data_IF_957217568287
#
_entry.id   IF_957217568287
#
_cell.length_a   1.000
_cell.length_b   1.000
_cell.length_c   1.000
_cell.angle_alpha   90.00
_cell.angle_beta   90.00
_cell.angle_gamma   90.00
#
_symmetry.space_group_name_H-M   'P 1'
#
loop_
_entity.id
_entity.type
_entity.pdbx_description
1 polymer ?
#
# COMPACT_ATOMS: atom_id res chain seq x y z
N UNK A 1 15.06 -3.02 8.94
CA UNK A 1 14.23 -3.09 7.05
C UNK A 1 14.34 -4.03 6.31
N UNK A 2 13.37 -4.99 5.80
CA UNK A 2 13.48 -6.60 5.45
C UNK A 2 13.86 -6.42 4.15
N UNK A 3 15.07 -7.06 3.81
CA UNK A 3 15.50 -6.83 2.36
C UNK A 3 14.27 -7.28 1.56
N UNK A 4 13.65 -6.28 0.58
CA UNK A 4 12.56 -6.69 -0.10
C UNK A 4 13.34 -7.69 -1.49
N UNK A 5 12.97 -8.92 -1.22
CA UNK A 5 13.73 -10.07 -2.55
C UNK A 5 13.24 -9.46 -3.93
N UNK A 6 14.46 -9.67 -4.63
CA UNK A 6 13.97 -9.10 -6.03
C UNK A 6 12.51 -9.99 -6.86
N UNK A 7 11.83 -9.41 -7.56
CA UNK A 7 10.76 -10.15 -8.26
C UNK A 7 11.53 -11.82 -9.25
N UNK A 8 12.58 -11.84 -9.52
CA UNK A 8 13.17 -12.63 -10.11
C UNK A 8 13.89 -14.07 -8.84
N UNK A 9 14.21 -13.56 -7.50
CA UNK A 9 14.14 -14.54 -6.94
C UNK A 9 13.39 -15.14 -5.88
N UNK A 10 11.89 -14.42 -6.24
CA UNK A 10 10.34 -15.24 -5.81
C UNK A 10 10.75 -16.94 -6.63
N UNK A 11 9.77 -17.17 -5.75
CA UNK A 11 8.96 -18.54 -6.32
C UNK A 11 8.96 -18.63 -7.76
N UNK A 12 7.79 -17.50 -7.96
CA UNK A 12 7.53 -17.56 -9.40
C UNK A 12 8.53 -16.86 -10.51
N UNK A 13 9.30 -15.96 -9.63
CA UNK A 13 10.48 -15.80 -10.72
C UNK A 13 11.47 -16.44 -11.24
N UNK A 14 11.86 -17.73 -10.44
CA UNK A 14 12.43 -19.02 -10.56
C UNK A 14 11.70 -20.12 -11.25
N UNK A 15 10.19 -20.03 -11.59
CA UNK A 15 9.13 -20.71 -12.22
C UNK A 15 9.06 -20.18 -13.36
N UNK A 16 9.17 -19.14 -13.97
CA UNK A 16 9.12 -18.38 -15.25
C UNK A 16 10.64 -18.35 -16.02
N UNK A 17 11.68 -18.61 -15.02
CA UNK A 17 12.52 -18.43 -15.78
C UNK A 17 13.02 -19.75 -16.78
N UNK A 18 12.27 -20.78 -16.06
CA UNK A 18 12.40 -22.12 -16.45
C UNK A 18 11.69 -22.64 -17.72
N UNK A 19 9.79 -21.36 -17.58
CA UNK A 19 9.18 -22.36 -18.45
C UNK A 19 8.67 -20.88 -19.45
N UNK A 20 9.57 -19.65 -19.29
CA UNK A 20 8.65 -18.54 -19.86
C UNK A 20 9.99 -17.37 -19.65
N UNK A 21 11.17 -18.07 -20.33
CA UNK A 21 12.66 -16.69 -19.99
C UNK A 21 12.19 -15.54 -20.35
N UNK A 22 11.28 -15.58 -21.61
CA UNK A 22 10.32 -14.10 -22.26
C UNK A 22 10.20 -13.31 -21.30
N UNK A 23 9.24 -13.87 -20.87
CA UNK A 23 8.00 -13.55 -19.57
C UNK A 23 9.28 -12.49 -18.84
N UNK A 24 9.94 -13.13 -18.24
CA UNK A 24 10.88 -13.02 -17.05
C UNK A 24 11.60 -11.52 -17.16
N UNK A 25 12.46 -11.88 -18.94
CA UNK A 25 13.22 -10.66 -18.86
C UNK A 25 12.49 -9.50 -19.45
N UNK A 26 11.56 -9.30 -19.37
CA UNK A 26 10.08 -8.43 -19.70
C UNK A 26 10.00 -7.54 -18.32
N UNK A 27 9.49 -8.68 -17.92
CA UNK A 27 8.82 -8.12 -16.33
C UNK A 27 9.92 -7.86 -15.45
N UNK A 28 11.18 -8.62 -15.26
CA UNK A 28 12.03 -8.60 -13.91
C UNK A 28 12.77 -7.53 -14.17
N UNK A 29 12.96 -6.44 -15.22
CA UNK A 29 13.41 -5.29 -15.11
C UNK A 29 12.87 -4.01 -15.04
N UNK A 30 11.63 -4.16 -14.95
CA UNK A 30 10.20 -3.07 -14.90
C UNK A 30 10.06 -3.00 -13.91
N UNK A 31 9.70 -4.03 -13.22
CA UNK A 31 8.38 -3.49 -11.99
C UNK A 31 9.04 -4.24 -10.56
N UNK A 32 8.77 -3.05 -9.69
CA UNK A 32 9.34 -3.04 -8.02
C UNK A 32 8.17 -4.46 -7.65
N UNK A 33 8.34 -4.95 -6.65
CA UNK A 33 7.69 -6.04 -6.26
C UNK A 33 6.67 -6.13 -5.80
N UNK A 34 6.01 -4.98 -5.63
CA UNK A 34 4.05 -4.78 -5.75
C UNK A 34 3.21 -4.16 -7.28
N UNK A 35 2.55 -5.30 -7.89
CA UNK A 35 1.64 -4.94 -8.89
C UNK A 35 2.01 -5.67 -10.11
N UNK A 36 3.41 -6.18 -9.84
CA UNK A 36 4.43 -7.33 -10.98
C UNK A 36 3.11 -8.79 -11.30
N UNK A 37 2.25 -8.96 -10.70
CA UNK A 37 1.87 -10.23 -11.16
C UNK A 37 0.38 -10.15 -12.15
N UNK A 38 -0.35 -8.60 -11.93
CA UNK A 38 -0.72 -8.93 -12.82
C UNK A 38 -0.85 -8.59 -14.62
N UNK A 39 0.51 -8.19 -14.32
CA UNK A 39 1.32 -8.09 -15.81
C UNK A 39 2.12 -9.10 -15.98
N UNK A 40 2.31 -9.89 -15.50
CA UNK A 40 2.99 -11.57 -15.52
C UNK A 40 1.67 -11.97 -16.21
N UNK A 41 0.66 -12.09 -15.61
CA UNK A 41 -0.79 -12.86 -16.09
C UNK A 41 -1.22 -13.19 -17.46
N UNK A 42 -0.99 -11.03 -17.19
CA UNK A 42 -1.73 -10.88 -19.14
C UNK A 42 -0.48 -10.97 -19.88
N UNK A 43 0.42 -11.49 -19.54
CA UNK A 43 1.82 -11.98 -21.05
C UNK A 43 1.69 -13.36 -20.65
N UNK A 44 1.32 -14.22 -19.82
CA UNK A 44 1.29 -15.56 -19.87
C UNK A 44 0.05 -15.97 -20.80
N UNK A 45 -1.41 -14.75 -20.58
CA UNK A 45 -2.31 -15.52 -21.47
C UNK A 45 -2.02 -14.96 -22.72
N UNK A 46 -1.16 -13.73 -23.21
CA UNK A 46 -0.96 -13.40 -24.60
C UNK A 46 0.14 -14.37 -25.51
N UNK A 47 0.82 -15.32 -24.91
CA UNK A 47 1.81 -16.27 -24.89
C UNK A 47 1.26 -17.71 -25.34
N UNK A 48 1.00 -17.19 -27.00
CA UNK A 48 0.64 -18.58 -27.73
C UNK A 48 1.59 -19.84 -28.10
N UNK A 49 3.03 -19.17 -27.31
CA UNK A 49 3.99 -20.58 -27.33
C UNK A 49 3.86 -21.05 -26.12
N UNK A 50 3.24 -21.26 -25.46
CA UNK A 50 3.32 -21.66 -23.88
C UNK A 50 2.11 -22.82 -24.23
N UNK A 51 2.46 -23.77 -23.97
CA UNK A 51 1.93 -25.13 -24.21
C UNK A 51 0.26 -25.13 -22.97
N UNK A 52 -0.68 -25.43 -23.17
CA UNK A 52 -1.92 -25.40 -22.16
C UNK A 52 -1.62 -25.83 -21.23
N UNK A 53 -0.88 -26.55 -20.62
CA UNK A 53 -0.74 -27.84 -19.44
C UNK A 53 0.32 -26.61 -18.49
N UNK A 54 1.35 -26.39 -19.19
CA UNK A 54 2.40 -25.82 -18.62
C UNK A 54 1.58 -24.33 -17.97
N UNK A 55 0.74 -23.64 -19.04
CA UNK A 55 0.06 -22.43 -18.74
C UNK A 55 -1.13 -22.36 -17.67
N UNK A 56 -1.30 -23.32 -17.56
CA UNK A 56 -2.43 -23.77 -16.18
C UNK A 56 -1.60 -23.83 -14.97
N UNK A 57 0.02 -24.50 -15.57
CA UNK A 57 0.73 -24.53 -14.02
C UNK A 57 1.20 -23.15 -13.44
N UNK A 58 1.61 -22.24 -14.61
CA UNK A 58 1.98 -20.76 -14.54
C UNK A 58 0.88 -19.86 -13.58
N UNK A 59 -0.54 -20.28 -14.07
CA UNK A 59 -1.63 -19.64 -13.32
C UNK A 59 -1.72 -20.79 -12.06
N UNK A 60 -1.59 -21.19 -11.89
CA UNK A 60 -1.60 -21.96 -10.38
C UNK A 60 -0.77 -21.60 -9.37
N UNK A 61 0.16 -21.44 -9.90
CA UNK A 61 1.32 -20.73 -9.37
C UNK A 61 1.74 -19.45 -8.89
N UNK A 62 0.51 -18.44 -9.79
CA UNK A 62 0.66 -16.95 -9.84
C UNK A 62 -0.79 -17.06 -8.57
N UNK A 63 -1.43 -17.58 -8.72
CA UNK A 63 -2.87 -17.78 -7.74
C UNK A 63 -2.19 -17.86 -6.61
N UNK A 64 -1.36 -18.81 -5.98
CA UNK A 64 -0.44 -19.32 -4.70
C UNK A 64 0.20 -18.23 -4.20
N UNK A 65 1.15 -17.55 -5.03
CA UNK A 65 1.81 -16.44 -5.08
C UNK A 65 0.65 -15.01 -4.21
N UNK A 66 -0.13 -15.19 -5.01
CA UNK A 66 -0.89 -14.04 -4.87
C UNK A 66 -1.77 -13.85 -3.65
N UNK A 67 -2.23 -15.75 -3.20
CA UNK A 67 -2.84 -16.46 -1.83
C UNK A 67 -2.07 -15.59 -0.65
N UNK A 68 -0.64 -15.59 -0.77
CA UNK A 68 0.22 -15.11 0.00
C UNK A 68 0.46 -14.06 0.96
N UNK A 69 0.29 -12.92 -0.67
CA UNK A 69 0.37 -11.72 -0.40
C UNK A 69 -0.94 -11.01 0.12
N UNK A 70 -1.89 -11.65 -0.45
CA UNK A 70 -3.14 -11.01 0.08
C UNK A 70 -3.77 -11.79 1.62
N UNK A 71 -3.11 -12.92 2.02
CA UNK A 71 -3.52 -13.62 3.33
C UNK A 71 -3.10 -12.58 4.37
N UNK A 72 -1.46 -11.66 4.05
CA UNK A 72 -0.74 -10.99 5.21
C UNK A 72 -1.29 -9.87 5.06
N UNK A 73 -2.62 -9.53 4.29
CA UNK A 73 -2.77 -8.25 4.17
C UNK A 73 -4.42 -8.25 4.58
N UNK A 74 -5.14 -9.74 4.36
CA UNK A 74 -6.35 -10.08 4.85
C UNK A 74 -6.37 -10.24 6.56
N UNK A 75 -5.05 -11.08 7.41
CA UNK A 75 -4.86 -11.64 8.59
C UNK A 75 -4.79 -9.39 8.60
N UNK A 76 -4.26 -8.28 8.40
CA UNK A 76 -4.25 -7.42 8.77
C UNK A 76 -5.95 -6.66 9.23
N UNK A 77 -6.89 -6.88 8.05
CA UNK A 77 -8.18 -6.16 7.81
C UNK A 77 -8.72 -7.21 8.62
N UNK A 78 -8.64 -8.65 9.08
CA UNK A 78 -9.38 -9.15 10.28
C UNK A 78 -9.51 -8.84 11.35
N UNK A 79 -8.18 -8.64 11.82
CA UNK A 79 -7.47 -7.67 13.14
C UNK A 79 -8.37 -6.68 13.40
N UNK A 80 -8.28 -5.94 12.19
CA UNK A 80 -9.46 -4.84 12.24
C UNK A 80 -10.74 -4.60 12.45
N UNK A 81 -11.43 -5.93 11.51
CA UNK A 81 -12.68 -6.25 11.47
C UNK A 81 -12.89 -7.09 13.02
N UNK A 82 -12.30 -7.58 13.61
CA UNK A 82 -12.41 -8.21 14.73
C UNK A 82 -12.70 -7.29 16.02
N UNK A 83 -11.43 -6.30 15.72
CA UNK A 83 -11.44 -5.29 17.10
C UNK A 83 -12.47 -4.60 16.93
N UNK A 84 -13.32 -4.21 15.12
CA UNK A 84 -14.44 -3.35 15.04
C UNK A 84 -15.28 -3.98 15.67
N UNK A 85 -15.71 -5.25 15.88
CA UNK A 85 -17.06 -6.35 16.50
C UNK A 85 -16.93 -6.43 17.69
N UNK A 86 -16.04 -6.23 18.71
CA UNK A 86 -15.65 -6.05 20.11
C UNK A 86 -16.50 -4.77 20.64
N UNK A 87 -16.55 -3.71 19.83
CA UNK A 87 -17.41 -2.54 20.35
C UNK A 87 -16.76 -1.86 21.69
N UNK A 88 -15.34 -1.72 22.03
CA UNK A 88 -14.92 -1.27 22.52
C UNK A 88 -14.73 0.27 21.75
N UNK A 89 -14.84 1.14 22.85
CA UNK A 89 -14.30 2.73 22.64
C UNK A 89 -12.98 2.41 22.21
N UNK A 90 -13.06 2.96 21.09
CA UNK A 90 -11.49 3.38 19.98
C UNK A 90 -10.67 4.19 20.82
N UNK A 91 -10.15 4.36 21.86
CA UNK A 91 -9.65 5.33 22.17
C UNK A 91 -7.99 6.19 21.25
N UNK A 92 -8.16 5.06 20.81
CA UNK A 92 -6.25 5.81 19.69
C UNK A 92 -7.14 6.25 18.22
N UNK A 93 -8.42 5.68 17.89
CA UNK A 93 -9.06 6.55 16.58
C UNK A 93 -9.35 7.64 17.20
N UNK A 94 -10.51 8.07 18.26
CA UNK A 94 -11.30 8.88 19.30
C UNK A 94 -9.83 10.16 18.83
N UNK A 95 -8.92 9.36 19.85
CA UNK A 95 -7.99 10.93 20.37
C UNK A 95 -7.08 11.30 19.02
N UNK A 96 -6.64 10.09 18.14
CA UNK A 96 -6.49 10.60 16.53
C UNK A 96 -6.87 11.82 15.93
N UNK A 97 -8.51 11.62 15.73
CA UNK A 97 -9.23 12.52 15.44
C UNK A 97 -9.37 14.06 15.64
N UNK A 98 -9.51 13.67 17.51
CA UNK A 98 -9.64 14.96 18.37
C UNK A 98 -8.40 15.82 18.29
N UNK A 99 -7.14 15.07 18.05
CA UNK A 99 -5.74 15.42 17.82
C UNK A 99 -5.83 16.17 16.25
N UNK A 100 -5.53 15.59 15.24
CA UNK A 100 -6.11 15.87 13.99
C UNK A 100 -6.67 16.95 14.09
N UNK A 101 -7.95 16.84 14.77
CA UNK A 101 -9.09 18.37 14.33
C UNK A 101 -8.17 19.22 14.88
N UNK A 102 -7.84 19.18 15.90
CA UNK A 102 -7.16 19.89 17.28
C UNK A 102 -6.09 20.93 16.61
N UNK A 103 -5.08 20.09 15.64
CA UNK A 103 -4.15 20.86 15.12
C UNK A 103 -4.64 21.08 13.78
N UNK A 104 -5.39 21.22 12.94
CA UNK A 104 -5.91 21.61 12.07
C UNK A 104 -6.58 23.08 12.26
N UNK A 105 -7.42 23.35 13.85
CA UNK A 105 -7.97 24.27 14.08
C UNK A 105 -7.07 25.49 14.47
N UNK A 106 -6.14 24.65 15.37
CA UNK A 106 -4.91 25.27 15.93
C UNK A 106 -4.21 26.41 14.37
N UNK A 107 -3.47 25.40 13.17
CA UNK A 107 -2.97 26.19 12.14
C UNK A 107 -3.77 27.40 11.69
N UNK A 108 -5.21 27.28 11.61
CA UNK A 108 -5.95 28.40 11.40
C UNK A 108 -5.77 29.13 11.90
N UNK A 109 -5.66 29.12 13.30
CA UNK A 109 -5.74 29.96 14.55
C UNK A 109 -3.97 30.88 14.11
N UNK A 110 -3.32 30.08 14.31
CA UNK A 110 -1.64 30.80 14.03
C UNK A 110 -1.42 31.60 12.94
N UNK A 111 -2.01 31.13 11.63
CA UNK A 111 -1.99 31.62 10.81
C UNK A 111 -2.62 33.48 10.68
N UNK A 112 -3.79 33.26 11.62
CA UNK A 112 -4.77 34.12 11.43
C UNK A 112 -4.30 35.65 12.14
N UNK A 113 -3.78 35.33 13.64
CA UNK A 113 -3.53 35.75 14.65
C UNK A 113 -2.36 35.68 15.41
N UNK A 114 -0.79 34.80 14.83
CA UNK A 114 0.40 35.10 14.45
C UNK A 114 0.98 35.68 14.01
N UNK A 115 2.03 36.75 14.62
CA UNK A 115 2.86 37.36 13.43
C UNK A 115 3.90 36.66 13.57
N UNK A 116 5.07 35.70 13.01
CA UNK A 116 5.76 34.91 12.96
C UNK A 116 7.02 35.91 11.98
N UNK A 117 8.01 36.11 12.49
CA UNK A 117 9.00 37.02 12.47
C UNK A 117 9.60 36.68 11.09
N UNK A 118 10.27 37.50 10.13
CA UNK A 118 10.66 37.58 8.95
C UNK A 118 11.68 36.23 8.44
N UNK A 119 12.84 36.57 9.72
CA UNK A 119 13.83 35.17 9.61
C UNK A 119 13.30 33.72 10.06
N UNK A 120 12.25 33.40 10.54
CA UNK A 120 11.93 32.20 10.99
C UNK A 120 10.57 31.70 9.88
N UNK A 121 9.70 32.61 8.96
CA UNK A 121 9.04 32.17 7.93
C UNK A 121 9.18 31.12 7.13
N UNK A 122 10.27 31.31 6.59
CA UNK A 122 10.41 29.66 5.62
C UNK A 122 10.56 28.55 6.63
N UNK A 123 11.10 28.84 7.72
CA UNK A 123 10.95 27.47 8.56
C UNK A 123 9.69 27.03 9.20
N UNK A 124 8.98 28.25 9.65
CA UNK A 124 7.49 27.97 9.64
C UNK A 124 6.22 27.38 8.71
N UNK A 125 6.57 27.85 7.42
CA UNK A 125 5.99 27.04 6.52
C UNK A 125 6.53 25.89 6.18
N UNK A 126 7.73 25.15 6.02
CA UNK A 126 8.13 23.91 6.37
C UNK A 126 7.38 23.24 7.25
N UNK A 127 7.87 23.46 8.53
CA UNK A 127 7.04 22.90 9.19
C UNK A 127 5.58 22.51 9.50
N UNK A 128 5.07 23.23 9.30
CA UNK A 128 3.52 23.59 8.59
C UNK A 128 3.26 22.28 7.39
N UNK A 129 3.81 22.47 6.38
CA UNK A 129 4.06 21.13 5.45
C UNK A 129 4.58 19.65 5.73
N UNK A 130 5.26 19.66 6.94
CA UNK A 130 5.43 18.46 7.77
C UNK A 130 4.38 18.03 8.03
N UNK A 131 3.85 18.67 8.93
CA UNK A 131 2.74 18.53 9.98
C UNK A 131 1.33 18.06 9.14
N UNK A 132 1.26 18.67 7.80
CA UNK A 132 0.41 18.25 7.32
C UNK A 132 0.27 17.19 6.65
N UNK A 133 1.18 16.74 5.89
CA UNK A 133 2.05 15.75 5.44
C UNK A 133 1.72 14.39 6.82
N UNK A 134 2.48 14.31 8.10
CA UNK A 134 2.48 13.75 9.08
C UNK A 134 0.78 12.94 9.10
N UNK A 135 0.10 14.43 9.54
CA UNK A 135 -1.75 14.44 9.54
C UNK A 135 -1.94 13.49 8.40
N UNK A 136 -2.43 13.84 7.56
CA UNK A 136 -2.83 13.44 6.26
C UNK A 136 -2.23 11.82 6.34
N UNK A 137 -1.25 11.23 6.48
CA UNK A 137 -0.81 9.87 6.52
C UNK A 137 -1.45 9.10 7.34
N UNK A 138 -1.82 9.87 9.07
CA UNK A 138 -2.65 9.03 9.91
C UNK A 138 -3.81 9.39 9.64
N UNK A 139 -4.62 10.28 8.93
CA UNK A 139 -6.00 10.40 8.58
C UNK A 139 -5.97 9.49 7.68
N UNK A 140 -5.27 9.04 6.68
CA UNK A 140 -5.54 8.39 5.72
C UNK A 140 -5.07 6.26 6.21
N UNK A 141 -4.48 6.19 7.43
CA UNK A 141 -4.64 5.02 7.93
C UNK A 141 -5.90 5.20 8.98
N UNK A 142 -6.07 5.41 9.52
CA UNK A 142 -7.70 5.33 10.31
C UNK A 142 -9.35 5.73 9.48
N UNK A 143 -8.96 6.86 8.63
CA UNK A 143 -10.24 7.31 7.73
C UNK A 143 -10.02 7.01 6.25
N UNK A 144 -9.18 6.85 5.71
CA UNK A 144 -9.04 6.59 4.42
C UNK A 144 -10.13 5.47 4.24
N UNK A 145 -10.37 4.49 4.46
CA UNK A 145 -11.16 3.30 4.36
C UNK A 145 -12.99 3.62 4.71
N UNK A 146 -13.31 5.02 4.55
CA UNK A 146 -14.27 5.46 4.55
C UNK A 146 -15.57 5.40 4.00
N UNK A 147 -14.91 5.06 2.07
CA UNK A 147 -15.08 5.53 1.03
C UNK A 147 -16.08 4.20 0.48
N UNK A 148 -17.09 4.08 1.46
CA UNK A 148 -17.86 2.62 0.95
C UNK A 148 -17.83 2.56 -0.57
N UNK A 149 -17.35 1.79 -0.91
CA UNK A 149 -17.85 0.83 -2.45
C UNK A 149 -19.44 0.19 -2.19
N UNK A 150 -20.10 1.43 -2.34
CA UNK A 150 -21.66 1.35 -1.80
C UNK A 150 -22.14 0.31 -3.74
N UNK A 151 -22.92 -1.17 -3.37
CA UNK A 151 -22.71 -1.68 -4.64
C UNK A 151 -24.19 -1.42 -5.15
#
# INVERSE_FOLDING_TARGET
MSDKKKFKDTKIGKFLKDKAPNILDVVGNILPDKGALGIVKNLIDKDDSIDPETKKMLHDQLIESYKTEVADRDSARKREVEIAKVRKFDFMFNLTGLVGLGTFVFLVYAIVYINIPEHNEKTFYTLIGLCEGITLSIFSFYFGSSMRKDK
#
